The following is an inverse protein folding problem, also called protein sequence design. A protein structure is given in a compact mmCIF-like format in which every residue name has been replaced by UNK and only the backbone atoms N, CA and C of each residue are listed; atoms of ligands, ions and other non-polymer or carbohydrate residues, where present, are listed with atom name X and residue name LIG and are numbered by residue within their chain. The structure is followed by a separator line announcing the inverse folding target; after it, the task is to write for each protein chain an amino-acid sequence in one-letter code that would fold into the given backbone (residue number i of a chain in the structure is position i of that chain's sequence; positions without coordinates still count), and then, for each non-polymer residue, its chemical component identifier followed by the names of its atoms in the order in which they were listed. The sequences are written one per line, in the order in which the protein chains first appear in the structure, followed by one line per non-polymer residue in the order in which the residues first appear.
data_IF_030962307313
#
_entry.id   IF_030962307313
#
_cell.length_a   1.000
_cell.length_b   1.000
_cell.length_c   1.000
_cell.angle_alpha   90.00
_cell.angle_beta   90.00
_cell.angle_gamma   90.00
#
_symmetry.space_group_name_H-M   'P 1'
#
loop_
_entity.id
_entity.type
_entity.pdbx_description
1 polymer ?
#
# COMPACT_ATOMS: atom_id res chain seq x y z
N UNK A 1 26.66 5.14 20.73
CA UNK A 1 24.83 4.97 20.05
C UNK A 1 24.85 4.82 18.59
N UNK A 2 23.80 3.71 18.48
CA UNK A 2 23.95 3.21 17.13
C UNK A 2 23.62 4.27 16.59
N UNK A 3 24.16 4.47 15.10
CA UNK A 3 23.57 5.32 14.47
C UNK A 3 22.90 4.54 13.10
N UNK A 4 21.50 4.83 13.69
CA UNK A 4 20.83 4.03 12.65
C UNK A 4 20.44 5.68 11.63
N UNK A 5 20.61 5.82 10.51
CA UNK A 5 20.62 6.58 9.68
C UNK A 5 18.89 6.61 9.39
N UNK A 6 18.41 7.75 9.23
CA UNK A 6 16.88 8.07 9.10
C UNK A 6 16.55 7.14 7.91
N UNK A 7 15.46 6.51 7.98
CA UNK A 7 14.65 6.03 6.85
C UNK A 7 14.40 6.72 5.55
N UNK A 8 14.88 7.04 5.04
CA UNK A 8 14.41 8.52 4.29
C UNK A 8 13.16 7.25 3.07
N UNK A 9 13.39 6.14 2.62
CA UNK A 9 11.92 5.27 2.00
C UNK A 9 11.38 4.59 2.83
N UNK A 10 10.28 3.96 3.10
CA UNK A 10 8.97 3.32 3.35
C UNK A 10 9.47 2.03 2.50
N UNK A 11 10.39 1.06 2.81
CA UNK A 11 10.88 0.25 1.89
C UNK A 11 10.22 -0.91 2.64
N UNK A 12 10.67 -1.03 3.91
CA UNK A 12 9.14 -2.12 4.52
C UNK A 12 8.04 -2.34 4.63
N UNK A 13 7.31 -1.55 3.74
CA UNK A 13 5.74 -0.92 3.86
C UNK A 13 5.55 -1.57 1.87
N UNK A 14 6.75 -1.15 1.06
CA UNK A 14 6.31 -1.69 -0.30
C UNK A 14 6.65 -3.22 0.05
N UNK A 15 7.49 -3.63 0.78
CA UNK A 15 7.72 -5.38 0.89
C UNK A 15 6.77 -5.97 1.58
N UNK A 16 5.59 -5.44 2.42
CA UNK A 16 4.60 -5.51 2.78
C UNK A 16 3.57 -5.46 2.03
N UNK A 17 3.51 -5.22 0.99
CA UNK A 17 2.49 -4.96 -0.05
C UNK A 17 2.67 -5.75 -0.95
N UNK A 18 3.52 -6.41 -1.14
CA UNK A 18 4.00 -7.28 -2.21
C UNK A 18 3.41 -8.78 -1.98
N UNK A 19 4.58 -8.73 -0.27
CA UNK A 19 3.73 -10.18 0.43
C UNK A 19 2.66 -9.99 0.30
N UNK A 20 1.60 -9.09 0.88
CA UNK A 20 0.43 -9.22 0.65
C UNK A 20 -0.62 -9.16 -1.00
N UNK A 21 -0.09 -8.98 -1.95
CA UNK A 21 -0.36 -8.98 -2.80
C UNK A 21 -0.18 -10.65 -3.49
N UNK A 22 0.56 -10.80 -3.47
CA UNK A 22 1.19 -12.54 -3.82
C UNK A 22 0.27 -13.41 -2.86
N UNK A 23 0.31 -12.67 -1.35
CA UNK A 23 -0.82 -13.96 -0.60
C UNK A 23 -2.55 -14.12 -1.12
N UNK A 24 -2.59 -12.48 -1.56
CA UNK A 24 -3.82 -12.71 -2.21
C UNK A 24 -4.14 -13.34 -3.58
N UNK A 25 -3.07 -13.09 -4.64
CA UNK A 25 -2.89 -13.57 -5.80
C UNK A 25 -3.09 -15.15 -5.93
N UNK A 26 -2.38 -15.47 -4.93
CA UNK A 26 -2.16 -16.98 -4.39
C UNK A 26 -3.37 -17.43 -4.26
N UNK A 27 -4.11 -17.02 -3.42
CA UNK A 27 -5.23 -17.29 -2.74
C UNK A 27 -6.34 -17.45 -3.94
N UNK A 28 -6.53 -16.50 -4.93
CA UNK A 28 -7.30 -16.57 -6.04
C UNK A 28 -6.71 -17.68 -6.94
N UNK A 29 -6.02 -18.34 -7.28
CA UNK A 29 -4.90 -19.27 -7.78
C UNK A 29 -5.77 -20.56 -7.56
N UNK A 30 -5.98 -20.63 -5.96
CA UNK A 30 -5.68 -21.76 -5.38
C UNK A 30 -7.52 -22.11 -4.73
N UNK A 31 -8.44 -20.86 -5.67
CA UNK A 31 -10.24 -20.95 -5.10
C UNK A 31 -10.13 -20.96 -3.84
N UNK A 32 -9.67 -20.24 -2.80
CA UNK A 32 -9.81 -20.50 -1.41
C UNK A 32 -11.04 -20.17 -1.07
N UNK A 33 -11.68 -20.47 0.05
CA UNK A 33 -12.98 -19.63 0.30
C UNK A 33 -12.83 -18.47 0.40
N UNK A 34 -14.39 -17.96 0.13
CA UNK A 34 -14.53 -16.41 -0.01
C UNK A 34 -14.25 -15.69 1.70
N UNK A 35 -14.62 -16.20 2.53
CA UNK A 35 -14.39 -15.93 3.58
C UNK A 35 -13.01 -15.64 3.95
N UNK A 36 -11.77 -16.39 3.68
CA UNK A 36 -10.43 -16.47 3.67
C UNK A 36 -9.68 -15.03 2.29
N UNK A 37 -10.53 -15.13 0.66
CA UNK A 37 -10.01 -14.10 0.25
C UNK A 37 -10.31 -12.64 0.88
N UNK A 38 -11.67 -12.61 1.04
CA UNK A 38 -11.59 -11.43 2.08
C UNK A 38 -11.20 -10.46 2.88
N UNK A 39 -10.57 -11.74 3.79
CA UNK A 39 -10.06 -11.17 5.26
C UNK A 39 -8.46 -10.69 4.22
N UNK A 40 -7.72 -11.43 3.32
CA UNK A 40 -6.44 -11.75 2.59
C UNK A 40 -6.66 -9.93 1.89
N UNK A 41 -7.79 -9.60 1.42
CA UNK A 41 -8.20 -8.25 0.65
C UNK A 41 -7.95 -7.23 1.14
N UNK A 42 -8.71 -7.34 3.21
CA UNK A 42 -8.81 -6.28 3.74
C UNK A 42 -7.10 -5.97 4.07
N UNK A 43 -6.32 -7.17 4.34
CA UNK A 43 -5.21 -6.92 4.60
C UNK A 43 -3.66 -6.07 3.12
N UNK A 44 -4.65 -6.58 2.42
CA UNK A 44 -4.06 -5.89 0.99
C UNK A 44 -4.14 -4.26 0.77
N UNK A 45 -5.73 -4.07 1.20
CA UNK A 45 -6.01 -2.90 1.76
C UNK A 45 -5.40 -2.05 2.65
N UNK A 46 -5.29 -2.48 3.98
CA UNK A 46 -4.71 -1.70 4.99
C UNK A 46 -2.97 -1.86 4.39
N UNK A 47 -2.73 -2.67 4.07
CA UNK A 47 -1.02 -2.34 3.66
C UNK A 47 -0.78 -1.31 2.35
N UNK A 48 -1.68 -1.20 1.47
CA UNK A 48 -1.88 0.24 0.77
C UNK A 48 -2.02 0.99 1.35
N UNK A 49 -3.06 1.03 2.14
CA UNK A 49 -3.13 2.38 2.60
C UNK A 49 -1.72 3.09 3.50
N UNK A 50 -1.33 1.99 4.43
CA UNK A 50 -0.01 2.24 5.17
C UNK A 50 0.89 2.80 4.14
N UNK A 51 1.26 2.15 2.81
CA UNK A 51 2.67 2.86 2.04
C UNK A 51 2.13 4.09 2.20
N UNK A 52 0.42 4.39 1.28
CA UNK A 52 0.21 5.95 0.64
C UNK A 52 0.80 6.63 1.95
N UNK A 53 0.04 6.74 3.13
CA UNK A 53 0.09 7.14 4.40
C UNK A 53 1.77 7.63 4.67
N UNK A 54 2.26 6.37 4.08
CA UNK A 54 4.13 6.63 4.71
C UNK A 54 4.34 7.48 3.13
N UNK A 55 4.39 7.62 2.19
CA UNK A 55 4.83 8.41 1.28
C UNK A 55 4.49 9.43 2.00
N UNK A 56 3.13 9.61 1.94
CA UNK A 56 2.85 11.33 2.53
C UNK A 56 3.69 11.71 3.36
N UNK A 57 3.84 11.01 4.80
CA UNK A 57 4.79 11.73 5.90
C UNK A 57 6.00 11.98 4.72
N UNK A 58 6.63 11.12 4.16
CA UNK A 58 7.88 11.32 3.90
C UNK A 58 7.92 12.43 2.55
N UNK A 59 7.02 12.98 2.25
CA UNK A 59 7.07 14.54 1.18
C UNK A 59 6.55 15.57 2.11
N UNK A 60 5.78 15.36 3.07
CA UNK A 60 5.58 16.25 4.77
C UNK A 60 7.14 16.81 4.87
N UNK A 61 8.05 15.26 5.16
CA UNK A 61 9.20 15.75 5.98
C UNK A 61 10.21 16.32 4.84
N UNK A 62 9.86 15.83 3.57
CA UNK A 62 11.15 16.84 2.69
C UNK A 62 10.53 18.18 2.43
N UNK A 63 9.54 18.29 2.34
CA UNK A 63 8.60 19.89 2.21
C UNK A 63 8.73 21.00 3.28
N UNK A 64 8.77 20.38 4.55
CA UNK A 64 10.11 20.95 6.28
C UNK A 64 11.02 20.98 5.73
N UNK A 65 11.88 20.04 5.40
CA UNK A 65 13.21 20.38 4.79
C UNK A 65 13.47 21.19 3.94
N UNK A 66 12.61 22.17 3.20
CA UNK A 66 12.80 22.79 1.95
C UNK A 66 13.31 22.35 1.20
N UNK A 67 13.30 20.82 0.57
CA UNK A 67 13.85 19.81 -0.59
C UNK A 67 12.53 20.08 -1.68
N UNK A 68 12.89 20.40 -2.61
CA UNK A 68 11.79 20.27 -3.60
C UNK A 68 11.41 19.23 -4.36
N UNK A 69 9.97 18.54 -3.97
CA UNK A 69 9.74 17.32 -3.92
C UNK A 69 8.70 17.82 -5.74
N UNK A 70 8.85 16.53 -6.49
CA UNK A 70 8.12 15.98 -7.55
C UNK A 70 6.78 15.53 -7.42
N UNK A 71 6.45 14.68 -6.32
CA UNK A 71 5.27 14.11 -6.25
C UNK A 71 4.74 14.72 -5.31
N UNK A 72 3.40 14.72 -6.20
CA UNK A 72 2.22 15.76 -5.67
C UNK A 72 0.99 14.99 -4.71
N UNK A 73 1.57 15.24 -3.44
CA UNK A 73 1.11 15.57 -2.62
C UNK A 73 -0.58 15.10 -2.64
N UNK A 74 -1.38 15.73 -3.33
CA UNK A 74 -2.84 15.35 -3.81
C UNK A 74 -3.07 14.24 -4.62
N UNK A 75 -1.73 13.59 -5.37
CA UNK A 75 -2.48 12.53 -6.15
C UNK A 75 -2.56 11.38 -5.10
N UNK A 76 -1.65 11.18 -3.93
CA UNK A 76 -1.17 10.37 -2.96
C UNK A 76 -2.72 10.48 -2.12
N UNK A 77 -2.90 11.78 -2.09
CA UNK A 77 -4.13 11.74 -1.08
C UNK A 77 -5.30 10.94 -2.22
N UNK A 78 -5.49 11.56 -3.16
CA UNK A 78 -6.82 11.25 -4.09
C UNK A 78 -7.11 9.26 -3.71
N UNK A 79 -5.49 8.79 -4.04
CA UNK A 79 -5.23 7.36 -4.17
C UNK A 79 -6.02 6.61 -2.43
N UNK A 80 -5.29 7.59 -1.32
CA UNK A 80 -5.87 6.93 -0.09
C UNK A 80 -7.10 6.97 -0.15
N UNK A 81 -7.80 8.05 -0.71
CA UNK A 81 -9.84 7.71 -0.34
C UNK A 81 -10.01 6.88 -1.34
N UNK A 82 -9.48 6.92 -2.59
CA UNK A 82 -9.72 5.85 -3.43
C UNK A 82 -9.60 4.19 -2.65
N UNK A 83 -8.59 3.80 -2.13
CA UNK A 83 -8.80 2.73 -1.50
C UNK A 83 -9.40 2.80 0.02
N UNK A 84 -9.74 3.95 0.82
CA UNK A 84 -10.39 3.91 1.70
C UNK A 84 -11.80 3.25 1.07
N UNK A 85 -12.43 3.84 -0.07
CA UNK A 85 -14.16 3.62 0.03
C UNK A 85 -14.08 2.28 -1.06
N UNK A 86 -12.91 1.68 -1.87
CA UNK A 86 -13.34 0.55 -2.38
C UNK A 86 -13.14 -0.38 -1.90
N UNK A 87 -14.16 -1.40 -2.16
CA UNK A 87 -15.08 -2.46 -1.99
C UNK A 87 -13.95 -3.84 -1.97
N UNK A 88 -14.11 -4.51 -1.13
CA UNK A 88 -13.32 -6.42 -1.51
C UNK A 88 -13.53 -6.72 -2.63
N UNK A 89 -14.45 -6.61 -3.14
CA UNK A 89 -14.58 -7.32 -4.58
C UNK A 89 -13.91 -6.74 -5.73
N UNK A 90 -13.81 -5.28 -5.70
CA UNK A 90 -12.90 -4.86 -6.54
C UNK A 90 -11.76 -4.46 -6.28
N UNK A 91 -10.85 -5.30 -5.30
CA UNK A 91 -9.73 -5.61 -4.40
C UNK A 91 -9.28 -6.66 -5.15
N UNK A 92 -10.21 -7.56 -5.06
CA UNK A 92 -9.53 -9.07 -5.54
C UNK A 92 -9.96 -9.20 -6.84
N UNK A 93 -10.75 -8.17 -7.84
CA UNK A 93 -11.10 -7.98 -9.50
C UNK A 93 -9.68 -7.18 -9.82
N UNK A 94 -8.59 -6.53 -8.99
CA UNK A 94 -7.56 -5.90 -9.59
C UNK A 94 -6.29 -6.99 -9.56
N UNK A 95 -6.34 -7.44 -8.43
CA UNK A 95 -5.22 -8.54 -8.23
C UNK A 95 -5.88 -9.60 -9.15
N UNK A 96 -6.80 -10.03 -9.85
CA UNK A 96 -6.90 -11.10 -10.57
C UNK A 96 -7.05 -10.35 -12.01
N UNK A 97 -6.54 -9.56 -12.35
CA UNK A 97 -5.89 -8.81 -13.35
C UNK A 97 -5.03 -8.70 -13.73
N UNK A 98 -4.19 -9.00 -12.69
CA UNK A 98 -2.74 -8.86 -12.55
C UNK A 98 -1.72 -10.07 -13.36
N UNK A 99 -1.30 -10.18 -14.06
CA UNK A 99 -0.70 -10.87 -14.80
C UNK A 99 -0.11 -12.41 -14.44
#
# INVERSE_FOLDING_TARGET
MPLFAPRSEPTKKREQLQQREKELALAIKNQVTDDKLEKLAEKYRQAQLSLLKAQLHAIQEMDFQGKKTTLKQGKIEQEILIYSNKLVAELISEVQKLP
#
